data_IF_496454962837
#
_entry.id   IF_496454962837
#
_cell.length_a   1.000
_cell.length_b   1.000
_cell.length_c   1.000
_cell.angle_alpha   90.00
_cell.angle_beta   90.00
_cell.angle_gamma   90.00
#
_symmetry.space_group_name_H-M   'P 1'
#
loop_
_entity.id
_entity.type
_entity.pdbx_description
1 polymer ?
#
# COMPACT_ATOMS: atom_id res chain seq x y z
N UNK A 1 -45.66 5.30 4.67
CA UNK A 1 -45.18 6.18 3.89
C UNK A 1 -43.43 6.10 3.41
N UNK A 2 -43.11 5.82 2.39
CA UNK A 2 -41.66 5.39 1.74
C UNK A 2 -40.86 6.46 2.07
N UNK A 3 -39.51 6.12 2.47
CA UNK A 3 -38.70 6.86 2.28
C UNK A 3 -38.17 7.00 0.48
N UNK A 4 -38.39 8.18 -0.19
CA UNK A 4 -37.80 8.28 -0.75
C UNK A 4 -36.19 8.07 -1.27
N UNK A 5 -35.83 7.46 -2.49
CA UNK A 5 -34.33 6.61 -2.35
C UNK A 5 -32.77 8.08 -2.61
N UNK A 6 -33.58 9.44 -1.72
CA UNK A 6 -32.16 9.79 -2.14
C UNK A 6 -31.93 9.91 -0.37
N UNK A 7 -30.46 10.95 -0.18
CA UNK A 7 -29.89 11.13 1.09
C UNK A 7 -30.36 12.01 1.76
N UNK A 8 -31.12 11.69 3.65
CA UNK A 8 -31.88 12.66 4.41
C UNK A 8 -30.79 13.50 4.80
N UNK A 9 -29.93 13.84 4.90
CA UNK A 9 -29.20 14.65 5.24
C UNK A 9 -27.50 14.33 4.84
N UNK A 10 -26.53 15.35 5.12
CA UNK A 10 -24.90 14.75 4.82
C UNK A 10 -24.23 15.36 6.11
N UNK A 11 -23.37 14.40 6.03
CA UNK A 11 -22.26 14.84 7.61
C UNK A 11 -21.13 14.76 7.37
N UNK A 12 -19.61 15.16 8.08
CA UNK A 12 -18.58 14.73 7.59
C UNK A 12 -18.28 13.34 7.54
N UNK A 13 -17.96 13.29 6.82
CA UNK A 13 -17.60 11.54 5.60
C UNK A 13 -15.69 11.45 5.24
N UNK A 14 -15.37 12.28 5.35
CA UNK A 14 -13.98 12.20 5.25
C UNK A 14 -12.71 13.27 5.87
N UNK A 15 -11.49 13.01 5.38
CA UNK A 15 -10.76 13.45 5.45
C UNK A 15 -10.50 13.58 7.40
N UNK A 16 -11.21 12.52 8.31
CA UNK A 16 -10.85 12.51 9.83
C UNK A 16 -9.60 11.90 9.96
N UNK A 17 -8.91 12.19 10.54
CA UNK A 17 -7.40 11.97 10.73
C UNK A 17 -7.74 10.93 12.52
N UNK A 18 -7.56 9.76 12.08
CA UNK A 18 -7.18 9.58 13.61
C UNK A 18 -5.65 8.84 13.66
N UNK A 19 -4.79 9.29 14.67
CA UNK A 19 -3.91 9.19 14.95
C UNK A 19 -3.44 7.24 15.09
N UNK A 20 -3.24 6.51 14.61
CA UNK A 20 -2.13 5.37 15.22
C UNK A 20 -1.53 5.70 16.38
N UNK A 21 -1.48 4.78 17.44
CA UNK A 21 -0.44 4.59 18.44
C UNK A 21 1.04 5.03 17.93
N UNK A 22 1.51 6.24 17.80
CA UNK A 22 2.59 6.32 17.61
C UNK A 22 2.65 8.06 16.56
N UNK A 23 4.04 8.00 15.52
CA UNK A 23 3.57 9.44 15.18
C UNK A 23 3.12 9.18 13.63
N UNK A 24 2.21 8.57 13.18
CA UNK A 24 1.21 8.51 11.86
C UNK A 24 0.17 9.23 12.31
N UNK A 25 -0.27 9.29 11.32
CA UNK A 25 -1.48 10.26 11.08
C UNK A 25 -2.65 9.01 9.78
N UNK A 26 -3.36 8.67 10.39
CA UNK A 26 -4.46 7.65 9.40
C UNK A 26 -5.74 8.14 9.36
N UNK A 27 -6.16 8.77 7.92
CA UNK A 27 -6.75 9.17 7.28
C UNK A 27 -7.95 8.68 7.05
N UNK A 28 -9.51 8.53 8.08
CA UNK A 28 -10.69 7.83 7.64
C UNK A 28 -11.62 8.71 6.83
N UNK A 29 -12.29 8.37 5.85
CA UNK A 29 -13.39 8.36 5.14
C UNK A 29 -14.62 6.94 4.48
N UNK A 30 -15.79 7.74 3.83
CA UNK A 30 -16.76 6.73 3.80
C UNK A 30 -17.84 7.43 4.32
N UNK A 31 -19.22 6.88 3.80
CA UNK A 31 -20.58 6.92 4.49
C UNK A 31 -20.44 6.34 5.61
N UNK A 32 -19.34 4.90 5.75
CA UNK A 32 -19.48 4.72 7.56
C UNK A 32 -19.49 5.64 8.51
N UNK A 33 -18.30 6.56 8.43
CA UNK A 33 -17.75 7.79 9.14
C UNK A 33 -19.18 8.70 9.05
N UNK A 34 -19.72 9.16 8.06
CA UNK A 34 -21.01 10.20 8.23
C UNK A 34 -22.17 9.68 9.05
N UNK A 35 -22.47 8.44 8.68
CA UNK A 35 -23.45 7.61 9.73
C UNK A 35 -22.73 7.75 11.34
N UNK A 36 -21.67 7.68 11.60
CA UNK A 36 -21.15 7.45 13.11
C UNK A 36 -21.53 8.86 13.28
N UNK A 37 -20.76 10.17 12.81
CA UNK A 37 -20.81 11.18 12.94
C UNK A 37 -22.33 11.80 13.53
N UNK A 38 -23.37 11.76 12.43
CA UNK A 38 -24.82 11.43 12.59
C UNK A 38 -25.46 11.19 13.83
N UNK A 39 -24.69 9.59 14.36
CA UNK A 39 -25.11 8.57 15.08
C UNK A 39 -24.96 9.53 16.16
N UNK A 40 -23.65 9.98 16.35
CA UNK A 40 -22.98 10.61 17.55
C UNK A 40 -23.70 11.70 17.82
N UNK A 41 -24.22 12.59 17.16
CA UNK A 41 -25.11 14.06 17.41
C UNK A 41 -26.43 13.49 17.99
N UNK A 42 -26.97 12.29 17.18
CA UNK A 42 -27.93 12.08 17.74
C UNK A 42 -28.47 11.46 19.16
N UNK A 43 -27.04 10.84 19.52
CA UNK A 43 -26.93 10.59 20.97
C UNK A 43 -26.71 11.42 22.05
N UNK A 44 -26.24 13.07 21.55
CA UNK A 44 -25.90 14.19 22.20
C UNK A 44 -27.32 14.79 22.31
N UNK A 45 -28.41 14.69 21.30
CA UNK A 45 -29.16 14.95 21.27
C UNK A 45 -30.43 13.99 22.76
N UNK A 46 -30.36 13.14 22.43
CA UNK A 46 -30.86 12.08 23.29
C UNK A 46 -30.35 12.39 24.84
N UNK A 47 -29.51 12.67 24.99
CA UNK A 47 -28.57 12.61 26.28
C UNK A 47 -28.89 14.10 26.88
N UNK A 48 -29.64 14.98 25.88
CA UNK A 48 -29.52 16.57 26.89
C UNK A 48 -31.20 16.83 26.76
N UNK A 49 -32.26 15.54 25.91
CA UNK A 49 -33.91 15.56 25.85
C UNK A 49 -33.69 13.98 25.57
N UNK A 50 -33.78 13.36 26.66
CA UNK A 50 -34.23 12.01 27.03
C UNK A 50 -35.75 12.02 26.57
N UNK A 51 -36.98 12.91 26.59
CA UNK A 51 -38.03 12.75 25.99
C UNK A 51 -38.34 13.00 24.69
N UNK A 52 -37.71 12.40 23.66
CA UNK A 52 -38.12 12.68 22.23
C UNK A 52 -37.52 11.09 21.53
N UNK A 53 -38.30 11.15 21.38
CA UNK A 53 -38.46 9.87 20.15
C UNK A 53 -37.83 10.04 19.17
N UNK A 54 -37.38 8.80 18.19
CA UNK A 54 -36.12 8.45 17.14
C UNK A 54 -36.87 9.32 16.12
N UNK A 55 -38.15 8.84 16.27
CA UNK A 55 -39.01 9.74 14.93
C UNK A 55 -38.57 11.53 15.14
N UNK A 56 -38.55 12.19 16.12
CA UNK A 56 -38.24 13.50 16.32
C UNK A 56 -36.75 14.26 16.64
N UNK A 57 -36.20 12.79 17.23
CA UNK A 57 -35.10 13.00 16.93
C UNK A 57 -34.11 13.44 15.38
N UNK A 58 -34.88 12.70 14.63
CA UNK A 58 -34.68 12.46 13.50
C UNK A 58 -35.22 14.10 12.37
N UNK A 59 -36.21 14.01 12.88
CA UNK A 59 -37.35 15.24 12.02
C UNK A 59 -36.46 16.26 12.55
N UNK A 60 -35.89 16.26 13.67
CA UNK A 60 -34.47 17.45 14.39
C UNK A 60 -33.53 17.80 13.88
N UNK A 61 -33.10 16.91 13.39
CA UNK A 61 -31.71 16.87 12.59
C UNK A 61 -32.08 17.29 11.38
N UNK A 62 -32.85 16.85 11.04
CA UNK A 62 -33.28 17.66 9.75
C UNK A 62 -33.80 18.15 9.18
N UNK A 63 -34.35 19.09 10.01
CA UNK A 63 -34.64 20.79 10.21
C UNK A 63 -34.00 21.56 11.08
N UNK A 64 -32.76 21.23 11.07
CA UNK A 64 -31.70 21.94 11.70
C UNK A 64 -30.37 22.21 10.85
N UNK A 65 -30.57 21.12 10.13
CA UNK A 65 -29.17 21.18 9.13
C UNK A 65 -29.25 22.41 7.90
N UNK A 66 -28.10 22.49 8.08
CA UNK A 66 -27.89 23.55 6.80
C UNK A 66 -28.38 23.85 5.15
N UNK A 67 -28.97 24.28 4.73
CA UNK A 67 -29.17 23.58 3.31
C UNK A 67 -27.74 23.75 2.61
N UNK A 68 -27.85 22.33 1.71
CA UNK A 68 -26.90 21.53 0.92
C UNK A 68 -27.22 22.76 -0.18
N UNK A 69 -26.14 22.73 -1.51
CA UNK A 69 -26.41 23.48 -2.64
C UNK A 69 -26.41 22.60 -3.56
N UNK A 70 -26.38 20.94 -3.38
CA UNK A 70 -26.80 19.90 -4.03
C UNK A 70 -28.13 19.29 -3.64
N UNK A 71 -29.09 19.49 -4.98
CA UNK A 71 -30.39 18.80 -4.89
C UNK A 71 -31.12 17.68 -4.14
N UNK A 72 -29.45 16.77 -4.05
CA UNK A 72 -29.31 15.39 -4.17
C UNK A 72 -29.63 14.72 -2.39
N UNK A 73 -29.66 15.86 -1.44
CA UNK A 73 -29.21 15.67 0.15
C UNK A 73 -30.46 16.97 0.71
N UNK A 74 -31.67 16.08 0.95
CA UNK A 74 -33.18 16.50 1.39
C UNK A 74 -32.73 17.33 2.32
N UNK A 75 -32.39 17.63 3.95
CA UNK A 75 -32.16 18.26 5.11
C UNK A 75 -31.11 19.34 4.67
N UNK A 76 -29.75 18.85 3.46
CA UNK A 76 -28.82 19.33 3.73
C UNK A 76 -27.56 18.96 4.26
N UNK A 77 -26.75 19.83 5.54
CA UNK A 77 -25.58 19.05 5.82
C UNK A 77 -25.84 19.43 7.26
N UNK A 78 -25.14 18.23 7.97
CA UNK A 78 -25.69 18.05 9.63
C UNK A 78 -25.44 19.47 10.02
N UNK A 79 -25.39 20.59 11.32
CA UNK A 79 -25.44 21.25 12.39
C UNK A 79 -25.58 20.49 13.34
N UNK A 80 -24.34 19.81 13.85
CA UNK A 80 -24.67 19.62 15.46
C UNK A 80 -24.60 20.57 16.54
N UNK A 81 -24.56 21.99 16.33
CA UNK A 81 -24.66 22.64 17.25
C UNK A 81 -26.13 23.11 17.21
N UNK A 82 -27.31 23.55 16.36
CA UNK A 82 -28.15 23.83 16.14
C UNK A 82 -29.10 22.46 16.73
N UNK A 83 -28.97 21.70 16.40
CA UNK A 83 -29.52 20.00 16.50
C UNK A 83 -29.24 20.03 17.70
N UNK A 84 -28.12 20.12 18.76
CA UNK A 84 -28.04 19.85 20.11
C UNK A 84 -29.02 21.30 20.95
N UNK A 85 -28.63 22.39 20.16
CA UNK A 85 -29.13 23.88 20.87
C UNK A 85 -30.81 24.17 21.12
N UNK A 86 -31.31 23.07 19.88
CA UNK A 86 -33.05 23.58 19.97
C UNK A 86 -33.18 24.56 18.88
N UNK A 87 -32.14 25.06 18.06
CA UNK A 87 -31.78 25.97 17.53
C UNK A 87 -32.86 25.97 16.34
N UNK A 88 -33.33 26.84 15.71
CA UNK A 88 -34.72 26.72 14.53
C UNK A 88 -33.36 27.00 13.52
N UNK A 89 -33.79 26.58 12.52
CA UNK A 89 -32.53 26.78 11.41
C UNK A 89 -32.13 27.92 11.03
N UNK A 90 -30.97 28.01 11.24
CA UNK A 90 -30.10 29.61 10.82
C UNK A 90 -30.41 30.05 9.60
N UNK A 91 -31.18 30.93 9.39
CA UNK A 91 -31.28 31.61 8.36
C UNK A 91 -30.16 31.94 7.65
N UNK A 92 -29.34 31.67 6.91
CA UNK A 92 -28.03 31.87 6.08
C UNK A 92 -27.78 33.33 6.36
N UNK A 93 -26.99 33.69 7.54
CA UNK A 93 -26.34 35.15 7.91
C UNK A 93 -25.16 35.16 6.53
N UNK A 94 -24.98 36.86 6.18
CA UNK A 94 -24.26 36.93 4.97
C UNK A 94 -22.51 35.87 5.54
N UNK A 95 -22.46 35.44 3.80
CA UNK A 95 -21.33 34.20 4.22
C UNK A 95 -20.24 34.99 4.74
N UNK A 96 -19.66 34.34 6.09
CA UNK A 96 -18.45 34.50 6.66
C UNK A 96 -17.80 34.06 5.97
N UNK A 97 -16.59 34.53 5.25
CA UNK A 97 -15.91 34.60 4.34
C UNK A 97 -14.61 33.68 4.67
N UNK A 98 -15.06 32.46 5.03
CA UNK A 98 -14.29 30.85 5.01
C UNK A 98 -13.02 30.93 3.79
N UNK A 99 -11.86 31.35 4.18
CA UNK A 99 -10.53 31.50 3.54
C UNK A 99 -10.73 30.02 2.43
N UNK A 100 -11.00 30.30 1.35
CA UNK A 100 -10.98 28.59 0.48
C UNK A 100 -9.24 28.85 0.10
N UNK A 101 -8.14 28.79 1.08
CA UNK A 101 -6.94 28.15 0.80
C UNK A 101 -6.74 26.64 0.60
N UNK A 102 -6.06 26.18 -0.42
CA UNK A 102 -6.06 24.37 -0.24
C UNK A 102 -5.74 24.10 0.81
N UNK A 103 -6.59 23.14 1.51
CA UNK A 103 -6.46 22.14 2.94
C UNK A 103 -4.92 21.15 2.11
N UNK A 104 -4.48 21.56 2.25
CA UNK A 104 -3.19 20.58 2.02
C UNK A 104 -3.17 19.45 3.11
N UNK A 105 -3.68 18.55 3.08
CA UNK A 105 -3.96 17.39 3.51
C UNK A 105 -2.70 16.32 3.27
N UNK A 106 -1.89 16.16 3.94
CA UNK A 106 -0.57 15.73 3.53
C UNK A 106 -0.44 13.81 3.62
N UNK A 107 -1.02 14.08 2.51
CA UNK A 107 -1.07 12.47 1.45
C UNK A 107 -0.18 11.65 1.03
N UNK A 108 0.53 10.71 2.32
CA UNK A 108 1.42 10.20 2.16
C UNK A 108 0.94 8.84 1.77
N UNK A 109 0.86 8.65 0.21
CA UNK A 109 0.76 7.77 -0.34
C UNK A 109 1.30 6.07 -0.49
N UNK A 110 0.57 5.89 1.32
CA UNK A 110 1.00 4.46 1.94
C UNK A 110 0.89 3.70 0.67
N UNK A 111 1.34 2.43 0.40
CA UNK A 111 0.88 1.59 -0.96
C UNK A 111 -0.65 0.70 -0.72
N UNK A 112 -1.24 1.02 -1.91
CA UNK A 112 -2.37 0.42 -2.00
C UNK A 112 -2.72 -0.65 -1.13
N UNK A 113 -3.78 -1.27 -0.91
CA UNK A 113 -4.12 -2.48 -0.57
C UNK A 113 -3.72 -3.69 -1.36
N UNK A 114 -4.00 -3.25 -3.05
CA UNK A 114 -3.62 -4.19 -3.70
C UNK A 114 -1.86 -4.67 -4.40
N UNK A 115 -1.32 -3.46 -4.08
CA UNK A 115 -0.01 -2.96 -4.61
C UNK A 115 0.73 -3.81 -3.21
N UNK A 116 0.45 -4.11 -2.02
CA UNK A 116 0.61 -4.92 -0.91
C UNK A 116 0.35 -6.76 -1.67
N UNK A 117 -0.40 -6.42 -1.75
CA UNK A 117 -1.15 -8.23 -2.04
C UNK A 117 -0.57 -8.71 -2.87
N UNK A 118 -0.46 -7.85 -4.17
CA UNK A 118 0.83 -8.11 -5.33
C UNK A 118 1.74 -8.50 -5.22
N UNK A 119 2.81 -7.42 -4.38
CA UNK A 119 3.67 -7.89 -4.08
C UNK A 119 3.97 -9.05 -3.54
N UNK A 120 3.35 -9.63 -2.36
CA UNK A 120 3.48 -10.66 -1.46
C UNK A 120 3.02 -11.78 -2.65
N UNK A 121 2.04 -11.84 -3.70
CA UNK A 121 2.08 -12.85 -4.24
C UNK A 121 2.71 -12.92 -5.10
N UNK A 122 3.39 -12.10 -5.55
CA UNK A 122 4.93 -12.22 -6.94
C UNK A 122 5.65 -13.09 -5.99
N UNK A 123 5.81 -12.44 -4.86
CA UNK A 123 7.52 -13.10 -4.04
C UNK A 123 7.26 -14.43 -3.59
N UNK A 124 5.83 -15.03 -3.12
CA UNK A 124 5.58 -16.18 -2.76
C UNK A 124 5.52 -17.32 -4.31
N UNK A 125 5.14 -16.43 -5.39
CA UNK A 125 5.50 -17.56 -6.06
C UNK A 125 6.98 -17.59 -6.99
N UNK A 126 7.51 -16.54 -6.78
CA UNK A 126 9.66 -16.91 -7.41
C UNK A 126 9.45 -17.82 -5.65
N UNK A 127 9.76 -17.57 -4.99
CA UNK A 127 10.49 -18.52 -3.69
C UNK A 127 9.77 -20.04 -3.64
N UNK A 128 8.25 -20.24 -4.56
CA UNK A 128 8.17 -21.44 -4.50
C UNK A 128 8.77 -22.01 -5.77
N UNK A 129 8.82 -21.48 -6.42
CA UNK A 129 9.06 -22.01 -7.90
C UNK A 129 11.00 -22.13 -7.63
N UNK A 130 11.46 -21.44 -7.38
CA UNK A 130 12.95 -21.68 -6.55
C UNK A 130 13.09 -22.98 -5.91
N UNK A 131 12.42 -23.38 -4.68
CA UNK A 131 12.44 -24.42 -4.24
C UNK A 131 12.23 -25.67 -4.71
N UNK A 132 11.27 -25.56 -6.05
CA UNK A 132 10.78 -26.69 -6.41
C UNK A 132 11.75 -27.25 -7.45
N UNK A 133 12.84 -25.79 -8.30
CA UNK A 133 13.61 -25.96 -9.11
C UNK A 133 14.46 -26.94 -8.37
N UNK A 134 14.96 -26.03 -7.43
CA UNK A 134 16.19 -27.13 -5.94
C UNK A 134 15.68 -28.63 -5.65
N UNK A 135 15.00 -28.73 -5.53
CA UNK A 135 14.14 -30.18 -5.28
C UNK A 135 14.41 -31.09 -6.60
N UNK A 136 13.75 -30.33 -7.66
CA UNK A 136 13.87 -31.19 -9.33
C UNK A 136 15.28 -31.74 -8.97
N UNK A 137 16.36 -30.70 -8.88
CA UNK A 137 17.89 -30.77 -9.33
C UNK A 137 18.67 -31.39 -8.60
N UNK A 138 18.66 -31.56 -7.03
CA UNK A 138 18.93 -32.53 -6.15
C UNK A 138 18.56 -33.98 -6.54
N UNK A 139 17.13 -34.38 -7.04
CA UNK A 139 16.80 -35.43 -6.95
C UNK A 139 17.22 -35.99 -8.49
N UNK A 140 17.97 -34.89 -9.73
CA UNK A 140 18.64 -35.68 -10.41
C UNK A 140 19.98 -35.71 -10.04
N UNK A 141 20.64 -35.00 -9.55
CA UNK A 141 22.24 -34.88 -8.93
C UNK A 141 22.33 -36.47 -8.19
N UNK A 142 21.54 -36.80 -7.57
CA UNK A 142 21.43 -38.26 -6.69
C UNK A 142 21.56 -39.81 -7.37
N UNK A 143 21.02 -39.16 -8.67
CA UNK A 143 20.76 -40.27 -9.52
C UNK A 143 22.16 -40.89 -10.33
N UNK A 144 23.20 -40.12 -10.42
CA UNK A 144 24.81 -40.11 -11.27
C UNK A 144 25.02 -41.50 -9.98
N UNK A 145 25.44 -42.97 -11.40
CA UNK A 145 25.48 -43.81 -10.75
C UNK A 145 27.28 -43.96 -10.76
N UNK A 146 27.51 -44.51 -9.41
CA UNK A 146 28.60 -44.92 -8.80
C UNK A 146 29.92 -45.78 -10.22
N UNK A 147 30.70 -44.89 -10.48
CA UNK A 147 31.68 -45.21 -10.95
C UNK A 147 32.86 -46.71 -10.57
N UNK A 148 32.73 -47.50 -10.87
CA UNK A 148 34.03 -48.20 -10.15
C UNK A 148 35.09 -48.19 -10.19
N UNK A 149 36.23 -48.04 -9.81
CA UNK A 149 37.68 -47.92 -9.92
C UNK A 149 38.36 -48.94 -10.97
N UNK A 150 38.83 -48.54 -11.76
CA UNK A 150 39.76 -49.80 -13.29
C UNK A 150 41.26 -49.61 -13.04
N UNK A 151 41.87 -51.19 -12.77
CA UNK A 151 43.07 -51.20 -12.46
C UNK A 151 43.81 -50.33 -13.64
N UNK A 152 44.78 -49.98 -12.86
CA UNK A 152 45.87 -49.20 -13.88
C UNK A 152 47.14 -49.87 -15.33
N UNK A 153 47.44 -49.61 -16.64
CA UNK A 153 48.58 -50.60 -17.08
C UNK A 153 49.60 -50.46 -16.99
N UNK A 154 50.53 -51.49 -16.41
CA UNK A 154 51.72 -51.81 -16.41
C UNK A 154 52.55 -50.99 -17.50
N UNK A 155 54.31 -50.55 -16.86
CA UNK A 155 55.35 -49.92 -17.57
C UNK A 155 55.83 -50.80 -19.09
N UNK A 156 55.77 -49.83 -19.64
CA UNK A 156 56.72 -50.31 -21.37
C UNK A 156 56.93 -49.00 -22.20
N UNK A 157 57.74 -49.55 -23.35
CA UNK A 157 58.68 -48.39 -24.36
C UNK A 157 58.90 -47.17 -23.91
N UNK A 158 60.61 -46.96 -24.01
CA UNK A 158 60.90 -45.97 -24.64
C UNK A 158 61.76 -45.95 -25.49
N UNK A 159 61.98 -45.49 -26.47
CA UNK A 159 62.87 -44.96 -27.31
C UNK A 159 62.24 -43.99 -28.86
N UNK A 160 62.48 -43.40 -29.42
CA UNK A 160 64.12 -42.60 -29.38
C UNK A 160 64.73 -42.06 -30.86
N UNK A 161 65.22 -41.05 -30.50
CA UNK A 161 66.25 -40.08 -31.49
C UNK A 161 65.68 -40.04 -32.60
N UNK A 162 66.44 -38.61 -33.28
CA UNK A 162 66.88 -37.93 -34.66
C UNK A 162 66.14 -37.39 -35.67
N UNK A 163 66.44 -36.56 -36.00
CA UNK A 163 66.36 -35.60 -37.52
C UNK A 163 66.59 -33.70 -37.38
N UNK A 164 66.98 -33.38 -38.38
CA UNK A 164 67.22 -31.81 -38.22
C UNK A 164 66.72 -31.41 -39.36
N UNK A 165 67.60 -30.16 -40.07
CA UNK A 165 68.58 -29.40 -39.43
C UNK A 165 68.48 -27.82 -40.13
N UNK A 166 70.05 -27.65 -40.28
CA UNK A 166 70.02 -26.03 -40.61
C UNK A 166 69.46 -24.42 -40.28
N UNK A 167 69.82 -23.55 -40.25
CA UNK A 167 70.94 -22.78 -40.97
C UNK A 167 71.57 -21.30 -40.17
N UNK A 168 72.74 -20.83 -39.99
CA UNK A 168 72.95 -19.91 -39.28
C UNK A 168 74.46 -19.00 -40.21
N UNK A 169 74.43 -17.83 -39.68
CA UNK A 169 75.90 -17.23 -40.02
C UNK A 169 75.78 -16.75 -38.33
N UNK A 170 77.48 -15.97 -38.57
CA UNK A 170 77.85 -14.79 -37.57
C UNK A 170 79.00 -14.29 -38.30
N UNK A 171 79.82 -13.47 -37.30
CA UNK A 171 79.81 -12.06 -36.57
C UNK A 171 80.49 -11.35 -37.13
N UNK A 172 81.03 -10.57 -36.40
CA UNK A 172 81.35 -9.74 -35.06
C UNK A 172 81.47 -8.30 -35.04
N UNK A 173 81.48 -7.47 -34.01
CA UNK A 173 81.93 -7.65 -32.84
C UNK A 173 80.80 -6.95 -31.48
N UNK A 174 81.17 -6.93 -30.18
CA UNK A 174 82.13 -6.35 -29.64
C UNK A 174 81.74 -5.92 -27.94
N UNK A 175 82.57 -5.38 -27.49
CA UNK A 175 82.78 -5.46 -25.78
C UNK A 175 83.00 -3.63 -25.58
N UNK A 176 83.47 -3.34 -23.94
CA UNK A 176 82.85 -4.22 -22.60
C UNK A 176 82.07 -2.79 -21.87
N UNK A 177 81.47 -3.45 -20.60
CA UNK A 177 81.50 -2.16 -19.75
C UNK A 177 80.55 -3.01 -18.27
N UNK A 178 81.92 -3.14 -17.22
CA UNK A 178 81.33 -3.50 -15.94
C UNK A 178 80.44 -3.85 -14.95
N UNK A 179 80.32 -4.25 -13.88
CA UNK A 179 81.62 -4.46 -12.79
C UNK A 179 81.62 -6.01 -12.88
#
# INVERSE_FOLDING_TARGET
>A
MAADAGTDLAAPGAGLGIAPRGAGHYSVGGVAVAAAHVAGVAALVRAYRPELSQAEVRARLERTAVPARDPGIGGGTLDAYAAVAALAPRQAGPPVPIAVGPVAVPTVPGPSRAARVAGLTALGALVTTLLVAAAVRSRRGSRRPRSRPVPGPSPGEQAGTAGGPWLSPRPPPSTPGRC
#
